data_IF_580995712707
#
_entry.id   IF_580995712707
#
_cell.length_a   1.000
_cell.length_b   1.000
_cell.length_c   1.000
_cell.angle_alpha   90.00
_cell.angle_beta   90.00
_cell.angle_gamma   90.00
#
_symmetry.space_group_name_H-M   'P 1'
#
loop_
_entity.id
_entity.type
_entity.pdbx_description
1 polymer ?
#
# COMPACT_ATOMS: atom_id res chain seq x y z
N UNK A 1 -16.06 14.02 -10.20
CA UNK A 1 -15.60 12.46 -10.68
C UNK A 1 -17.02 11.68 -11.14
N UNK A 2 -16.62 10.98 -12.20
CA UNK A 2 -17.70 10.15 -12.55
C UNK A 2 -17.65 8.97 -12.34
N UNK A 3 -18.12 8.07 -11.42
CA UNK A 3 -17.93 6.52 -11.55
C UNK A 3 -18.45 6.00 -12.03
N UNK A 4 -17.72 4.38 -12.86
CA UNK A 4 -18.86 3.32 -13.43
C UNK A 4 -19.79 3.08 -12.81
N UNK A 5 -19.23 2.50 -11.63
CA UNK A 5 -19.35 1.36 -10.50
C UNK A 5 -20.98 2.25 -9.88
N UNK A 6 -22.25 0.82 -9.87
CA UNK A 6 -23.52 1.37 -8.96
C UNK A 6 -23.53 1.39 -7.69
N UNK A 7 -24.11 1.99 -6.78
CA UNK A 7 -24.02 2.31 -5.61
C UNK A 7 -23.98 1.24 -4.81
N UNK A 8 -24.72 0.21 -5.12
CA UNK A 8 -24.53 -0.90 -4.09
C UNK A 8 -22.99 -1.82 -4.54
N UNK A 9 -22.27 -1.70 -5.32
CA UNK A 9 -20.96 -2.62 -5.59
C UNK A 9 -20.44 -1.36 -4.45
N UNK A 10 -20.22 0.03 -4.25
CA UNK A 10 -19.41 0.50 -3.08
C UNK A 10 -20.36 0.37 -1.78
N UNK A 11 -21.40 -0.43 -1.53
CA UNK A 11 -21.62 -0.89 -0.17
C UNK A 11 -21.33 -2.33 0.05
N UNK A 12 -21.39 -2.86 -0.98
CA UNK A 12 -20.37 -4.28 -1.17
C UNK A 12 -18.84 -4.44 -0.97
N UNK A 13 -18.60 -3.64 -1.48
CA UNK A 13 -16.75 -3.27 -1.09
C UNK A 13 -16.53 -2.81 -0.03
N UNK A 14 -17.26 -1.59 0.99
CA UNK A 14 -17.81 -1.35 2.35
C UNK A 14 -17.49 -2.63 2.74
N UNK A 15 -18.70 -3.22 2.70
CA UNK A 15 -18.86 -4.43 3.95
C UNK A 15 -17.78 -5.28 3.78
N UNK A 16 -17.19 -5.70 2.64
CA UNK A 16 -16.04 -6.94 2.43
C UNK A 16 -14.78 -6.36 3.15
N UNK A 17 -14.42 -5.03 2.86
CA UNK A 17 -13.48 -4.47 3.59
C UNK A 17 -13.93 -4.53 5.07
N UNK A 18 -14.85 -4.53 5.72
CA UNK A 18 -15.02 -4.05 7.06
C UNK A 18 -14.77 -5.63 7.68
N UNK A 19 -15.36 -6.67 6.99
CA UNK A 19 -15.67 -8.23 7.36
C UNK A 19 -14.24 -8.86 7.19
N UNK A 20 -13.31 -8.47 6.11
CA UNK A 20 -11.84 -8.47 6.11
C UNK A 20 -10.98 -7.96 7.02
N UNK A 21 -11.34 -6.94 7.72
CA UNK A 21 -10.38 -6.32 9.08
C UNK A 21 -11.05 -6.91 10.30
N UNK A 22 -12.38 -7.18 10.24
CA UNK A 22 -12.47 -8.17 11.67
C UNK A 22 -12.25 -9.49 11.34
N UNK A 23 -12.18 -10.50 10.94
CA UNK A 23 -11.52 -12.03 10.29
C UNK A 23 -9.98 -11.10 10.91
N UNK A 24 -9.36 -10.35 10.10
CA UNK A 24 -8.12 -10.25 10.24
C UNK A 24 -7.76 -9.88 11.73
N UNK A 25 -8.95 -8.95 12.80
CA UNK A 25 -8.59 -8.75 13.79
C UNK A 25 -8.86 -10.00 14.99
N UNK A 26 -10.33 -10.72 14.70
CA UNK A 26 -9.92 -12.14 15.50
C UNK A 26 -9.20 -12.92 15.29
N UNK A 27 -8.25 -13.15 14.32
CA UNK A 27 -7.38 -14.58 13.86
C UNK A 27 -5.91 -13.84 14.85
N UNK A 28 -5.53 -12.06 14.91
CA UNK A 28 -5.01 -11.51 15.83
C UNK A 28 -5.33 -11.88 16.89
N UNK A 29 -6.38 -11.84 17.70
CA UNK A 29 -6.71 -11.85 19.07
C UNK A 29 -6.33 -13.45 19.16
N UNK A 30 -6.82 -14.32 18.31
CA UNK A 30 -6.69 -15.95 18.38
C UNK A 30 -5.21 -16.24 18.89
N UNK A 31 -4.19 -15.93 17.87
CA UNK A 31 -3.15 -15.87 17.38
C UNK A 31 -2.01 -15.53 18.46
N UNK A 32 -2.51 -14.35 19.09
CA UNK A 32 -1.90 -14.68 20.91
C UNK A 32 -0.62 -13.68 20.75
N UNK A 33 0.61 -14.42 21.20
CA UNK A 33 2.05 -14.05 20.94
C UNK A 33 2.81 -15.05 20.37
N UNK A 34 1.80 -16.24 20.21
CA UNK A 34 2.76 -17.16 18.82
C UNK A 34 3.06 -16.56 17.35
N UNK A 35 4.23 -17.07 17.06
CA UNK A 35 5.29 -16.84 15.89
C UNK A 35 3.81 -17.28 14.54
N UNK A 36 4.04 -16.65 13.63
CA UNK A 36 3.14 -16.67 12.74
C UNK A 36 3.97 -17.62 11.72
N UNK A 37 3.57 -19.39 11.80
CA UNK A 37 4.30 -19.88 10.42
C UNK A 37 4.15 -19.87 9.25
N UNK A 38 5.10 -20.41 8.19
CA UNK A 38 5.42 -19.40 7.20
C UNK A 38 4.21 -19.98 6.14
N UNK A 39 3.88 -21.42 6.27
CA UNK A 39 2.83 -21.63 5.71
C UNK A 39 1.29 -21.22 5.93
N UNK A 40 0.99 -20.79 7.30
CA UNK A 40 -0.09 -19.95 7.72
C UNK A 40 0.12 -18.78 6.57
N UNK A 41 1.58 -17.91 6.81
CA UNK A 41 1.35 -16.28 6.18
C UNK A 41 0.78 -16.67 4.70
N UNK A 42 1.65 -17.71 4.04
CA UNK A 42 1.12 -17.78 2.78
C UNK A 42 -0.37 -18.50 2.59
N UNK A 43 -0.96 -19.28 3.39
CA UNK A 43 -2.72 -19.70 3.26
C UNK A 43 -2.79 -18.44 3.57
N UNK A 44 -3.30 -17.58 4.20
CA UNK A 44 -3.44 -16.07 4.16
C UNK A 44 -3.75 -15.36 3.45
N UNK A 45 -2.00 -15.40 2.88
CA UNK A 45 -2.16 -14.18 1.52
C UNK A 45 -2.33 -14.70 0.39
N UNK A 46 -2.60 -15.88 0.33
CA UNK A 46 -3.55 -16.65 -0.59
C UNK A 46 -5.06 -16.47 -0.74
N UNK A 47 -5.52 -16.09 0.36
CA UNK A 47 -7.20 -16.12 0.48
C UNK A 47 -7.14 -14.67 0.22
N UNK A 48 -6.32 -13.97 0.87
CA UNK A 48 -6.83 -12.31 0.37
C UNK A 48 -6.79 -11.90 -1.31
N UNK A 49 -5.34 -12.85 -1.86
CA UNK A 49 -5.35 -12.35 -3.21
C UNK A 49 -6.93 -12.78 -4.19
N UNK A 50 -6.68 -14.15 -3.58
CA UNK A 50 -8.10 -15.03 -3.91
C UNK A 50 -9.82 -14.32 -4.06
N UNK A 51 -9.58 -13.28 -2.49
CA UNK A 51 -10.80 -12.00 -2.62
C UNK A 51 -10.79 -11.38 -3.62
N UNK A 52 -9.58 -10.79 -3.88
CA UNK A 52 -9.31 -9.64 -4.67
C UNK A 52 -9.61 -10.03 -6.18
N UNK A 53 -9.52 -11.08 -6.74
CA UNK A 53 -9.80 -11.83 -8.03
C UNK A 53 -11.35 -11.94 -7.91
N UNK A 54 -12.15 -12.76 -6.78
CA UNK A 54 -13.13 -12.65 -7.07
C UNK A 54 -14.11 -11.48 -6.70
N UNK A 55 -13.44 -10.37 -6.00
CA UNK A 55 -14.40 -8.97 -6.37
C UNK A 55 -14.19 -8.57 -7.60
N UNK A 56 -12.92 -8.68 -8.22
CA UNK A 56 -12.59 -8.47 -9.69
C UNK A 56 -14.41 -8.97 -10.71
N UNK A 57 -14.04 -10.49 -10.55
CA UNK A 57 -15.14 -11.13 -11.28
C UNK A 57 -16.75 -10.58 -11.01
N UNK A 58 -16.81 -10.29 -9.39
CA UNK A 58 -18.12 -9.83 -9.45
C UNK A 58 -17.65 -8.27 -9.93
N UNK A 59 -17.24 -7.13 -9.74
CA UNK A 59 -16.89 -5.80 -10.64
C UNK A 59 -17.20 -6.62 -12.45
N UNK A 60 -16.65 -7.24 -12.61
CA UNK A 60 -16.99 -7.18 -14.14
C UNK A 60 -18.23 -7.63 -14.27
N UNK A 61 -18.97 -8.78 -13.78
CA UNK A 61 -20.34 -9.15 -13.99
C UNK A 61 -21.00 -7.83 -13.55
N UNK A 62 -21.02 -7.05 -12.59
CA UNK A 62 -21.65 -5.97 -12.21
C UNK A 62 -21.83 -4.76 -13.17
N UNK A 63 -20.60 -4.35 -14.19
CA UNK A 63 -20.34 -3.79 -14.93
C UNK A 63 -21.23 -4.08 -16.19
N UNK A 64 -20.71 -5.46 -16.60
CA UNK A 64 -22.01 -6.30 -17.81
C UNK A 64 -23.32 -5.74 -17.61
N UNK A 65 -23.48 -6.47 -16.47
CA UNK A 65 -25.09 -6.31 -16.40
C UNK A 65 -25.40 -5.17 -16.60
N UNK A 66 -24.90 -4.17 -15.39
CA UNK A 66 -25.42 -2.45 -15.76
C UNK A 66 -25.17 -1.57 -17.32
N UNK A 67 -24.45 -2.39 -17.94
CA UNK A 67 -24.14 -1.42 -19.24
C UNK A 67 -24.52 -2.26 -20.59
N UNK A 68 -24.33 -3.74 -20.70
CA UNK A 68 -24.51 -4.31 -21.75
C UNK A 68 -23.51 -5.01 -22.17
N UNK A 69 -22.44 -4.05 -21.99
CA UNK A 69 -20.96 -4.36 -22.53
C UNK A 69 -19.87 -5.05 -22.23
N UNK A 70 -19.25 -5.91 -22.73
CA UNK A 70 -18.91 -6.88 -22.37
C UNK A 70 -17.52 -6.15 -22.52
N UNK A 71 -16.92 -5.26 -23.84
CA UNK A 71 -16.04 -4.97 -23.80
C UNK A 71 -15.32 -4.17 -22.49
N UNK A 72 -16.48 -2.94 -22.41
CA UNK A 72 -16.14 -1.76 -21.14
C UNK A 72 -16.28 -2.91 -20.11
N UNK A 73 -16.93 -4.33 -19.84
CA UNK A 73 -16.59 -4.78 -18.15
C UNK A 73 -15.33 -5.22 -18.50
N UNK A 74 -14.39 -5.67 -19.64
CA UNK A 74 -13.68 -6.62 -19.50
C UNK A 74 -12.23 -5.40 -19.54
N UNK A 75 -12.59 -4.33 -20.24
CA UNK A 75 -11.27 -2.90 -19.61
C UNK A 75 -11.23 -2.65 -18.09
N UNK A 76 -12.77 -2.21 -17.85
CA UNK A 76 -12.50 -1.67 -16.46
C UNK A 76 -11.95 -2.82 -15.42
N UNK A 77 -12.51 -4.18 -15.29
CA UNK A 77 -11.61 -5.29 -14.84
C UNK A 77 -10.06 -5.51 -14.91
N UNK A 78 -9.80 -5.50 -16.63
CA UNK A 78 -8.11 -5.08 -16.55
C UNK A 78 -7.90 -4.15 -15.94
N UNK A 79 -8.61 -2.73 -15.29
CA UNK A 79 -7.62 -1.00 -15.46
C UNK A 79 -7.66 -1.88 -13.66
N UNK A 80 -8.95 -2.33 -13.12
CA UNK A 80 -8.81 -2.62 -11.91
C UNK A 80 -7.61 -3.75 -10.98
N UNK A 81 -7.42 -4.63 -12.40
CA UNK A 81 -6.36 -5.86 -12.29
C UNK A 81 -5.06 -5.33 -11.74
N UNK A 82 -4.59 -4.07 -13.08
CA UNK A 82 -3.69 -4.28 -13.07
C UNK A 82 -3.01 -2.39 -12.31
N UNK A 83 -4.43 -2.22 -11.45
CA UNK A 83 -3.90 -0.87 -10.40
C UNK A 83 -4.07 -1.88 -9.02
N UNK A 84 -4.59 -2.97 -9.07
CA UNK A 84 -4.01 -4.05 -7.99
C UNK A 84 -2.99 -4.84 -7.78
N UNK A 85 -2.12 -5.32 -9.05
CA UNK A 85 -0.74 -5.97 -8.93
C UNK A 85 0.40 -4.64 -9.44
N UNK A 86 0.17 -3.50 -9.70
CA UNK A 86 1.10 -2.21 -9.16
C UNK A 86 1.27 -1.95 -7.72
N UNK A 87 0.03 -1.40 -7.38
CA UNK A 87 0.00 -1.46 -5.84
C UNK A 87 0.47 -2.68 -4.51
N UNK A 88 0.37 -3.84 -5.14
CA UNK A 88 0.68 -5.37 -4.59
C UNK A 88 2.58 -5.67 -4.94
N UNK A 89 2.61 -4.67 -5.84
CA UNK A 89 3.89 -4.98 -6.08
C UNK A 89 5.12 -3.44 -5.17
N UNK A 90 4.13 -2.59 -5.33
CA UNK A 90 4.74 -1.39 -4.27
C UNK A 90 4.78 -1.70 -2.84
N UNK A 91 3.79 -2.59 -2.37
CA UNK A 91 3.63 -2.93 -0.94
C UNK A 91 4.60 -3.86 -0.60
N UNK A 92 5.21 -4.69 -1.89
CA UNK A 92 6.39 -5.31 -1.01
C UNK A 92 7.15 -4.60 -0.66
N UNK A 93 7.72 -3.40 -1.18
CA UNK A 93 8.71 -2.24 -1.36
C UNK A 93 8.69 -2.03 0.29
N UNK A 94 7.18 -1.91 0.66
CA UNK A 94 6.85 -0.94 1.80
C UNK A 94 7.24 -2.12 3.20
N UNK A 95 6.45 -3.05 2.88
CA UNK A 95 7.38 -4.26 3.64
C UNK A 95 8.82 -4.62 4.21
N UNK A 96 9.61 -4.39 3.30
CA UNK A 96 10.59 -4.51 3.51
C UNK A 96 11.66 -2.98 4.53
N UNK A 97 10.82 -2.00 4.34
CA UNK A 97 11.02 -0.33 4.97
C UNK A 97 10.51 -0.89 6.77
N UNK A 98 9.39 -1.70 6.74
CA UNK A 98 8.43 -2.44 8.24
C UNK A 98 9.57 -3.15 8.50
N UNK A 99 10.08 -3.98 7.72
CA UNK A 99 11.31 -5.07 8.62
C UNK A 99 12.51 -3.94 9.05
N UNK A 100 12.99 -3.16 8.54
CA UNK A 100 14.11 -2.49 8.92
C UNK A 100 13.85 -1.48 10.37
N UNK A 101 12.54 -1.10 10.41
CA UNK A 101 11.91 -0.11 11.06
C UNK A 101 11.78 -1.33 12.47
N UNK A 102 11.08 -2.40 12.06
CA UNK A 102 11.05 -3.43 13.15
C UNK A 102 12.64 -3.60 13.98
N UNK A 103 13.54 -3.88 13.25
CA UNK A 103 14.80 -4.77 12.94
C UNK A 103 15.58 -3.43 14.01
N UNK A 104 15.31 -2.38 13.58
CA UNK A 104 16.17 -0.95 13.94
C UNK A 104 15.74 -0.45 15.75
N UNK A 105 14.47 -0.77 15.80
CA UNK A 105 13.49 -0.58 17.11
C UNK A 105 13.66 -1.60 18.03
N UNK A 106 13.98 -2.84 17.34
CA UNK A 106 14.34 -3.63 18.24
C UNK A 106 12.77 -4.35 18.88
N UNK A 107 11.87 -4.61 18.16
CA UNK A 107 10.22 -4.51 18.09
C UNK A 107 10.27 -5.68 18.51
N UNK A 108 9.90 -6.26 19.62
CA UNK A 108 9.19 -8.01 19.82
C UNK A 108 7.98 -8.27 18.77
N UNK A 109 8.32 -9.69 18.00
CA UNK A 109 7.51 -10.11 17.12
C UNK A 109 6.12 -9.80 17.57
N UNK A 110 5.73 -9.99 18.71
CA UNK A 110 4.63 -10.58 19.32
C UNK A 110 3.65 -8.61 19.41
N UNK A 111 4.31 -7.76 19.48
CA UNK A 111 4.11 -6.46 19.14
C UNK A 111 3.98 -5.78 17.82
N UNK A 112 4.83 -6.76 16.79
CA UNK A 112 5.09 -6.44 15.29
C UNK A 112 3.25 -6.26 14.88
N UNK A 113 2.81 -7.42 15.19
CA UNK A 113 1.02 -7.88 14.68
C UNK A 113 0.15 -6.85 15.08
N UNK A 114 0.51 -6.19 16.43
CA UNK A 114 -0.29 -5.14 16.58
C UNK A 114 -0.34 -3.94 15.92
N UNK A 115 1.34 -3.56 15.64
CA UNK A 115 1.76 -2.43 14.97
C UNK A 115 1.25 -2.13 13.70
N UNK A 116 1.00 -3.45 13.43
CA UNK A 116 1.31 -3.66 11.74
C UNK A 116 -0.50 -3.80 11.29
N UNK A 117 -1.66 -4.10 12.14
CA UNK A 117 -2.66 -3.91 12.24
C UNK A 117 -3.10 -2.59 12.41
N UNK A 118 -2.80 -1.77 13.04
CA UNK A 118 -2.72 0.02 12.95
C UNK A 118 -2.46 0.37 11.88
N UNK A 119 -1.47 -0.03 11.41
CA UNK A 119 -0.71 0.64 10.23
C UNK A 119 -1.54 0.93 9.19
N UNK A 120 -2.22 -0.96 8.99
CA UNK A 120 -3.04 -1.16 8.12
C UNK A 120 -4.63 -0.24 8.18
N UNK A 121 -4.94 -0.34 8.81
CA UNK A 121 -6.06 0.58 9.33
C UNK A 121 -5.78 1.94 9.04
N UNK A 122 -4.70 2.25 9.43
CA UNK A 122 -3.96 3.89 9.30
C UNK A 122 -3.81 3.99 7.72
N UNK A 123 -3.14 2.99 6.80
CA UNK A 123 -3.02 3.27 5.70
C UNK A 123 -4.11 3.21 4.72
N UNK A 124 -5.45 2.54 4.95
CA UNK A 124 -6.34 2.59 4.33
C UNK A 124 -6.84 3.98 4.80
N UNK A 125 -7.10 4.59 5.61
CA UNK A 125 -7.81 5.63 5.77
C UNK A 125 -6.76 7.25 5.25
N UNK A 126 -5.40 6.73 5.50
CA UNK A 126 -5.09 8.10 5.06
C UNK A 126 -4.73 7.74 3.01
N UNK A 127 -5.01 6.82 2.70
CA UNK A 127 -4.73 6.32 1.20
C UNK A 127 -6.18 6.74 0.97
N UNK A 128 -7.06 6.60 1.53
CA UNK A 128 -8.61 7.03 1.10
C UNK A 128 -8.78 8.49 0.71
N UNK A 129 -8.09 8.87 2.01
CA UNK A 129 -7.76 10.85 1.86
C UNK A 129 -7.39 10.76 0.72
N UNK A 130 -6.08 10.23 0.27
CA UNK A 130 -4.77 11.12 -0.76
C UNK A 130 -5.62 10.64 -2.45
N UNK A 131 -5.93 9.87 -2.23
CA UNK A 131 -7.09 9.37 -3.64
C UNK A 131 -8.22 10.34 -3.70
N UNK A 132 -9.14 10.51 -2.12
CA UNK A 132 -10.09 11.66 -3.19
C UNK A 132 -9.18 13.04 -3.54
N UNK A 133 -8.20 13.54 -2.26
CA UNK A 133 -7.80 14.56 -2.72
C UNK A 133 -7.23 14.61 -4.17
N UNK A 134 -6.04 13.41 -4.60
CA UNK A 134 -5.31 13.11 -5.98
C UNK A 134 -6.28 13.34 -6.81
N UNK A 135 -7.92 12.35 -6.98
CA UNK A 135 -9.07 12.40 -8.42
C UNK A 135 -9.16 13.86 -8.11
N UNK A 136 -9.58 14.57 -7.18
CA UNK A 136 -9.99 15.97 -7.39
C UNK A 136 -9.17 17.36 -7.89
N UNK A 137 -7.98 16.75 -7.20
CA UNK A 137 -6.55 17.67 -8.14
C UNK A 137 -6.23 16.85 -9.71
N UNK A 138 -6.51 16.32 -9.77
CA UNK A 138 -6.46 15.54 -11.35
C UNK A 138 -8.12 16.08 -12.74
N UNK A 139 -8.90 16.22 -11.91
CA UNK A 139 -10.04 16.70 -12.38
C UNK A 139 -10.07 17.88 -12.64
N UNK A 140 -9.52 18.82 -11.60
CA UNK A 140 -9.37 20.58 -12.00
C UNK A 140 -8.39 20.85 -12.71
N UNK A 141 -7.19 19.63 -12.47
CA UNK A 141 -5.73 20.72 -13.24
C UNK A 141 -5.13 19.18 -14.22
N UNK A 142 -5.53 19.65 -15.64
CA UNK A 142 -5.19 18.04 -15.98
C UNK A 142 -3.20 18.00 -16.32
N UNK A 143 -2.81 19.10 -16.21
CA UNK A 143 -1.68 19.51 -16.12
C UNK A 143 -0.50 18.45 -15.16
N UNK A 144 -1.57 18.16 -14.24
CA UNK A 144 -0.73 17.64 -13.04
C UNK A 144 -0.48 16.19 -13.16
N UNK A 145 -1.22 15.69 -14.11
CA UNK A 145 -0.73 14.04 -14.88
C UNK A 145 1.19 14.18 -15.22
N UNK A 146 1.42 15.35 -16.06
CA UNK A 146 3.10 15.15 -16.59
C UNK A 146 3.73 15.61 -14.81
N UNK A 147 3.75 16.48 -14.11
CA UNK A 147 4.31 16.43 -13.12
C UNK A 147 4.18 15.61 -12.27
N UNK A 148 3.12 14.71 -12.17
CA UNK A 148 2.87 13.15 -11.66
C UNK A 148 4.13 11.89 -12.47
N UNK A 149 3.96 12.25 -13.85
CA UNK A 149 4.79 11.79 -14.69
C UNK A 149 6.29 11.61 -14.41
N UNK A 150 6.16 12.95 -14.97
CA UNK A 150 7.55 13.53 -14.60
C UNK A 150 8.30 12.67 -12.60
N UNK A 151 7.44 12.71 -11.49
CA UNK A 151 7.77 12.56 -10.54
C UNK A 151 8.13 11.35 -10.18
N UNK A 152 7.48 10.09 -11.15
CA UNK A 152 7.67 8.78 -11.41
C UNK A 152 8.97 8.36 -12.02
N UNK A 153 9.02 9.24 -12.93
CA UNK A 153 10.34 8.69 -13.77
C UNK A 153 11.21 8.86 -12.92
N UNK A 154 11.31 10.19 -11.99
CA UNK A 154 12.64 10.40 -11.05
C UNK A 154 12.87 9.63 -9.92
N UNK A 155 11.65 9.32 -9.46
CA UNK A 155 11.35 8.46 -8.70
C UNK A 155 12.17 6.77 -8.61
N UNK A 156 11.31 6.12 -9.80
CA UNK A 156 12.17 5.38 -10.66
C UNK A 156 13.79 4.97 -10.95
N UNK A 157 14.43 6.29 -11.49
CA UNK A 157 15.64 6.43 -11.89
C UNK A 157 16.43 6.35 -10.44
N UNK A 158 15.82 7.18 -9.47
CA UNK A 158 16.82 7.30 -7.83
C UNK A 158 16.45 5.72 -7.55
N UNK A 159 15.64 5.13 -7.19
CA UNK A 159 15.63 3.67 -7.06
C UNK A 159 16.48 3.18 -7.50
N UNK A 160 16.62 2.74 -8.63
CA UNK A 160 17.28 2.12 -9.56
C UNK A 160 18.89 2.89 -9.19
N UNK A 161 19.55 3.61 -9.53
CA UNK A 161 20.55 4.25 -8.85
C UNK A 161 21.05 3.81 -7.13
N UNK A 162 19.90 3.60 -6.67
CA UNK A 162 20.12 3.22 -4.85
C UNK A 162 19.93 1.40 -4.77
N UNK A 163 19.77 1.23 -5.72
CA UNK A 163 19.46 -0.29 -5.54
C UNK A 163 20.88 -0.94 -5.44
N UNK A 164 20.68 -1.50 -4.49
CA UNK A 164 22.39 -2.61 -3.20
C UNK A 164 22.59 -1.71 -2.91
N UNK A 165 22.14 -0.67 -1.91
CA UNK A 165 22.68 0.03 -0.94
C UNK A 165 21.96 -0.18 0.01
N UNK A 166 22.66 -0.44 1.37
CA UNK A 166 21.78 -0.76 2.76
C UNK A 166 21.14 0.62 2.82
N UNK A 167 19.76 0.70 2.95
CA UNK A 167 19.27 1.54 3.78
C UNK A 167 19.35 1.73 5.06
N UNK A 168 20.22 3.44 5.57
CA UNK A 168 20.14 3.68 7.28
C UNK A 168 18.93 4.53 7.60
N UNK A 169 18.24 4.03 8.52
CA UNK A 169 17.53 4.49 9.26
C UNK A 169 17.99 5.54 10.01
N UNK A 170 19.55 5.93 10.67
CA UNK A 170 19.97 7.07 11.21
C UNK A 170 19.66 8.26 10.33
N UNK A 171 19.85 8.27 9.06
CA UNK A 171 19.77 9.44 8.09
C UNK A 171 18.61 9.77 7.47
N UNK A 172 17.42 8.49 7.77
CA UNK A 172 16.37 8.91 7.41
C UNK A 172 15.46 10.65 8.55
N UNK A 173 15.27 11.53 7.10
CA UNK A 173 14.48 12.66 7.54
C UNK A 173 13.14 12.86 8.49
N UNK A 174 12.55 11.67 8.61
CA UNK A 174 11.80 11.48 8.94
C UNK A 174 11.68 11.07 10.15
N UNK A 175 12.61 10.38 10.90
CA UNK A 175 13.28 9.72 12.31
C UNK A 175 13.77 10.71 12.75
N UNK A 176 14.62 11.71 12.37
CA UNK A 176 15.53 12.74 13.03
C UNK A 176 14.28 13.84 13.39
N UNK A 177 13.06 14.25 12.40
CA UNK A 177 12.12 14.95 13.04
C UNK A 177 11.46 14.54 13.78
N UNK A 178 10.81 13.59 13.70
CA UNK A 178 10.07 12.95 14.80
C UNK A 178 10.53 12.98 16.30
N UNK A 179 12.10 12.15 16.28
CA UNK A 179 12.98 12.62 17.45
C UNK A 179 12.97 13.97 18.21
N UNK A 180 12.87 14.66 17.33
CA UNK A 180 13.30 16.24 17.44
C UNK A 180 11.93 16.97 17.93
N UNK A 181 10.51 16.07 17.51
CA UNK A 181 9.00 16.35 18.17
C UNK A 181 8.58 16.03 19.56
N UNK A 182 9.08 15.09 19.48
CA UNK A 182 8.53 13.98 20.18
C UNK A 182 9.38 13.53 20.96
N UNK A 183 9.56 13.58 22.46
CA UNK A 183 10.57 12.83 23.33
C UNK A 183 9.91 11.61 23.85
N UNK A 184 10.85 10.33 24.17
CA UNK A 184 10.83 9.32 23.46
C UNK A 184 11.38 8.37 24.63
N UNK A 185 10.99 7.67 25.58
CA UNK A 185 11.32 6.60 26.23
C UNK A 185 12.36 5.76 25.99
N UNK A 186 13.57 5.13 26.79
CA UNK A 186 14.72 4.50 26.30
C UNK A 186 14.13 3.07 26.33
N UNK A 187 12.90 2.66 27.08
CA UNK A 187 12.42 1.38 27.35
C UNK A 187 10.98 0.79 26.40
N UNK A 188 10.70 -0.02 25.84
CA UNK A 188 8.63 -0.73 25.60
C UNK A 188 8.24 -0.57 27.46
N UNK A 189 7.39 -0.28 27.08
CA UNK A 189 6.40 -0.14 28.88
C UNK A 189 4.83 -1.16 28.01
N UNK A 190 5.12 -2.45 27.85
CA UNK A 190 4.16 -3.14 27.56
C UNK A 190 3.92 -2.89 25.99
N UNK A 191 3.08 -3.19 25.65
CA UNK A 191 2.10 -2.30 24.22
C UNK A 191 1.50 -0.98 24.25
N UNK A 192 2.11 -0.26 25.89
CA UNK A 192 1.36 1.16 25.62
C UNK A 192 2.49 2.09 24.52
N UNK A 193 1.76 2.81 24.14
CA UNK A 193 2.46 4.03 23.57
C UNK A 193 2.51 5.08 24.09
N UNK A 194 2.26 5.03 25.42
CA UNK A 194 2.76 6.15 26.10
C UNK A 194 3.03 5.89 27.56
N UNK A 195 4.14 6.06 28.15
CA UNK A 195 5.05 5.70 29.36
C UNK A 195 5.02 7.35 30.34
N UNK A 196 5.14 7.20 31.75
CA UNK A 196 5.80 8.18 32.79
C UNK A 196 6.94 8.25 32.96
N UNK A 197 8.16 9.09 32.83
CA UNK A 197 8.96 9.43 32.93
C UNK A 197 9.04 10.24 33.45
N UNK A 198 10.07 9.95 34.67
CA UNK A 198 10.70 11.70 35.44
C UNK A 198 8.92 12.57 35.78
N UNK A 199 7.96 11.88 35.99
CA UNK A 199 6.67 12.96 36.14
C UNK A 199 6.31 13.25 35.31
N UNK A 200 6.68 13.09 33.74
CA UNK A 200 6.26 13.70 32.57
C UNK A 200 5.88 12.51 32.09
N UNK A 201 4.71 12.75 30.82
CA UNK A 201 3.88 11.94 29.77
C UNK A 201 5.21 11.75 28.44
N UNK A 202 5.95 10.68 28.73
CA UNK A 202 6.56 10.38 27.05
C UNK A 202 5.75 9.37 26.11
N UNK A 203 6.41 9.63 24.97
CA UNK A 203 6.18 8.50 24.10
C UNK A 203 6.89 7.41 24.30
N UNK A 204 6.86 6.18 23.88
CA UNK A 204 7.58 5.01 23.97
C UNK A 204 7.92 4.74 22.61
N UNK A 205 8.85 3.57 22.21
CA UNK A 205 9.71 3.33 20.80
C UNK A 205 8.49 2.89 20.21
N UNK A 206 7.64 1.93 20.73
CA UNK A 206 6.57 1.31 19.77
C UNK A 206 5.52 2.76 19.20
N UNK A 207 5.16 4.05 19.94
CA UNK A 207 4.26 4.86 19.31
C UNK A 207 5.71 5.57 17.38
N UNK A 208 6.54 5.70 18.36
CA UNK A 208 7.87 6.12 17.54
C UNK A 208 7.54 5.11 15.74
N UNK A 209 7.59 3.75 16.05
CA UNK A 209 7.36 3.03 15.09
C UNK A 209 6.22 3.00 14.20
N UNK A 210 4.98 3.24 15.04
CA UNK A 210 3.97 3.96 14.38
C UNK A 210 3.72 4.58 13.42
N UNK A 211 4.56 6.26 14.21
CA UNK A 211 4.60 7.62 13.74
C UNK A 211 5.08 7.27 12.22
N UNK A 212 6.71 6.52 11.96
CA UNK A 212 7.14 6.47 11.34
C UNK A 212 6.94 5.24 9.89
N UNK A 213 5.92 3.99 10.48
CA UNK A 213 4.86 3.04 9.76
C UNK A 213 3.80 4.14 8.82
N UNK A 214 3.17 5.35 9.57
CA UNK A 214 2.86 5.90 9.01
C UNK A 214 2.91 6.95 7.92
N UNK A 215 3.99 7.57 8.30
CA UNK A 215 4.62 8.45 7.70
C UNK A 215 5.60 7.93 6.33
N UNK A 216 5.74 6.61 6.40
CA UNK A 216 6.68 6.21 5.10
C UNK A 216 5.51 5.47 4.46
N UNK A 217 4.33 5.68 4.93
CA UNK A 217 3.10 5.20 3.68
C UNK A 217 2.65 6.32 3.27
N UNK A 218 3.00 7.56 4.00
CA UNK A 218 2.33 8.30 3.17
C UNK A 218 2.87 8.63 1.97
N UNK A 219 4.58 8.63 2.21
CA UNK A 219 5.44 8.64 1.23
C UNK A 219 5.15 7.61 0.19
N UNK A 220 5.29 6.58 0.28
CA UNK A 220 5.02 5.44 -1.05
C UNK A 220 3.49 5.84 -1.42
N UNK A 221 2.34 6.37 -0.87
CA UNK A 221 1.11 6.67 -1.28
C UNK A 221 1.30 7.79 -2.17
N UNK A 222 2.46 9.21 -2.30
CA UNK A 222 2.51 9.77 -3.42
C UNK A 222 3.51 9.42 -4.85
N UNK A 223 3.50 8.17 -4.44
CA UNK A 223 4.20 7.13 -5.32
C UNK A 223 3.50 6.43 -6.03
N UNK A 224 2.39 6.10 -5.23
CA UNK A 224 1.54 4.53 -5.57
C UNK A 224 0.13 5.29 -6.50
N UNK A 225 0.06 6.40 -5.65
CA UNK A 225 -0.89 6.54 -5.76
C UNK A 225 -1.23 7.40 -7.52
N UNK A 226 -0.77 8.39 -7.73
CA UNK A 226 -0.46 8.67 -9.48
C UNK A 226 -0.17 7.44 -10.51
N UNK A 227 0.45 6.35 -9.69
CA UNK A 227 0.63 5.39 -10.81
C UNK A 227 -0.69 4.84 -10.89
N UNK A 228 -1.29 4.53 -10.50
CA UNK A 228 -3.02 4.17 -10.57
C UNK A 228 -3.57 4.92 -11.63
N UNK A 229 -3.39 6.07 -11.16
CA UNK A 229 -4.49 7.01 -11.89
C UNK A 229 -3.62 7.34 -13.83
N UNK A 230 -2.39 6.58 -13.62
CA UNK A 230 -1.97 6.50 -15.18
C UNK A 230 -2.77 5.51 -15.87
N UNK A 231 -3.60 4.64 -15.31
CA UNK A 231 -4.23 3.36 -15.57
C UNK A 231 -5.53 3.68 -15.38
N UNK A 232 -6.59 4.24 -14.66
CA UNK A 232 -7.50 5.01 -15.15
C UNK A 232 -7.69 6.07 -13.90
N UNK A 233 -9.09 6.63 -14.52
CA UNK A 233 -9.75 7.76 -13.66
C UNK A 233 -10.94 7.63 -13.04
N UNK A 234 -11.27 6.05 -13.21
CA UNK A 234 -12.46 5.89 -11.73
C UNK A 234 -12.11 5.80 -10.87
N UNK A 235 -12.38 6.56 -9.49
CA UNK A 235 -12.35 6.96 -8.18
C UNK A 235 -12.28 5.46 -7.55
N UNK A 236 -13.75 4.76 -8.25
CA UNK A 236 -14.14 3.03 -7.31
C UNK A 236 -12.93 2.00 -7.77
N UNK A 237 -12.69 2.40 -9.15
CA UNK A 237 -11.44 1.35 -9.30
C UNK A 237 -9.71 1.06 -8.37
N UNK A 238 -9.21 2.75 -8.80
CA UNK A 238 -8.70 3.24 -8.24
C UNK A 238 -8.26 3.26 -6.36
N UNK A 239 -9.33 3.37 -5.63
CA UNK A 239 -9.75 2.98 -4.29
C UNK A 239 -9.84 1.45 -4.01
N UNK A 240 -10.35 1.07 -4.66
CA UNK A 240 -10.89 -1.17 -4.61
C UNK A 240 -9.80 -1.32 -4.78
N UNK A 241 -9.53 -1.42 -5.97
CA UNK A 241 -7.66 -1.96 -6.39
C UNK A 241 -6.39 -1.62 -5.54
N UNK A 242 -6.36 -0.36 -4.85
CA UNK A 242 -5.65 -0.20 -3.93
C UNK A 242 -5.73 -0.82 -2.48
N UNK A 243 -7.29 -0.46 -2.02
CA UNK A 243 -7.58 -1.18 -0.49
C UNK A 243 -7.21 -2.69 -0.59
N UNK A 244 -7.87 -3.67 -1.49
CA UNK A 244 -7.29 -5.14 -1.67
C UNK A 244 -6.20 -5.06 -1.83
N UNK A 245 -5.25 -4.31 -2.61
CA UNK A 245 -3.47 -4.75 -2.46
C UNK A 245 -3.00 -5.00 -1.04
N UNK A 246 -3.46 -3.63 -0.21
CA UNK A 246 -3.43 -3.58 1.46
C UNK A 246 -3.59 -4.86 2.57
N UNK A 247 -4.82 -5.15 1.84
CA UNK A 247 -5.80 -6.03 2.17
C UNK A 247 -4.87 -7.56 2.43
N UNK A 248 -4.47 -7.86 3.10
CA UNK A 248 -3.72 -9.15 3.53
C UNK A 248 -1.96 -8.66 4.04
N UNK A 249 -1.52 -6.94 3.90
CA UNK A 249 0.14 -6.96 3.83
C UNK A 249 0.41 -7.91 5.40
N UNK A 250 -0.32 -7.76 5.95
CA UNK A 250 0.07 -8.45 7.38
C UNK A 250 0.35 -10.07 7.27
N UNK A 251 -0.08 -10.38 6.57
CA UNK A 251 0.52 -11.56 6.06
C UNK A 251 1.24 -11.99 5.15
N UNK A 252 1.47 -11.20 4.59
CA UNK A 252 2.44 -10.96 3.30
C UNK A 252 3.82 -10.98 4.30
N UNK A 253 3.57 -9.22 4.90
CA UNK A 253 4.60 -9.32 5.80
C UNK A 253 5.28 -10.53 6.66
N UNK A 254 4.84 -11.43 7.06
CA UNK A 254 5.57 -12.83 7.67
C UNK A 254 6.50 -13.75 7.19
N UNK A 255 4.88 -13.78 5.61
CA UNK A 255 5.86 -14.33 4.42
C UNK A 255 7.07 -13.94 4.62
N UNK A 256 7.28 -12.68 3.68
CA UNK A 256 8.44 -12.06 3.14
C UNK A 256 9.24 -11.61 4.50
N UNK A 257 9.06 -11.50 5.64
CA UNK A 257 10.22 -11.39 6.93
C UNK A 257 11.04 -12.45 6.55
N UNK A 258 10.47 -13.96 6.14
CA UNK A 258 11.47 -15.15 6.15
C UNK A 258 12.39 -15.74 5.05
N UNK A 259 12.13 -14.55 3.87
CA UNK A 259 13.04 -15.08 2.82
C UNK A 259 13.43 -13.40 2.48
N UNK A 260 13.58 -12.19 3.05
CA UNK A 260 13.69 -11.43 3.01
C UNK A 260 15.02 -11.05 1.71
N UNK A 261 16.06 -12.06 2.66
CA UNK A 261 17.09 -12.05 2.40
C UNK A 261 17.44 -12.49 0.62
N UNK A 262 16.96 -12.79 -0.14
CA UNK A 262 16.39 -13.26 -1.60
C UNK A 262 16.39 -12.17 -1.82
N UNK A 263 15.58 -11.31 -2.11
CA UNK A 263 14.72 -10.18 -2.67
C UNK A 263 15.83 -9.37 -3.22
N UNK A 264 17.00 -9.47 -3.33
CA UNK A 264 17.86 -8.06 -3.27
C UNK A 264 17.48 -7.38 -5.13
N UNK A 265 16.76 -8.34 -5.81
CA UNK A 265 16.58 -7.80 -7.65
C UNK A 265 15.34 -6.88 -7.13
N UNK A 266 14.49 -7.04 -6.04
CA UNK A 266 12.87 -6.35 -6.11
C UNK A 266 12.68 -5.04 -6.40
N UNK A 267 14.07 -4.04 -5.97
CA UNK A 267 14.54 -2.86 -5.69
C UNK A 267 14.80 -2.31 -7.52
N UNK A 268 15.38 -3.18 -8.54
CA UNK A 268 15.35 -2.91 -9.98
C UNK A 268 13.87 -3.18 -10.16
N UNK A 269 13.10 -4.28 -10.01
CA UNK A 269 11.74 -4.38 -10.67
C UNK A 269 10.95 -3.07 -10.55
N UNK A 270 10.92 -2.71 -9.42
CA UNK A 270 9.83 -1.71 -8.89
C UNK A 270 10.62 0.19 -9.59
N UNK A 271 12.04 -0.29 -9.82
CA UNK A 271 12.08 0.74 -10.66
C UNK A 271 11.99 0.88 -12.07
N UNK A 272 11.63 -0.42 -12.87
CA UNK A 272 11.44 -0.24 -14.30
C UNK A 272 9.84 -0.14 -14.45
N UNK A 273 8.81 -0.34 -13.29
CA UNK A 273 7.67 -0.42 -13.28
C UNK A 273 7.28 1.25 -13.04
N UNK A 274 7.96 1.99 -11.61
CA UNK A 274 7.79 3.30 -11.84
C UNK A 274 7.97 4.41 -13.00
N UNK A 275 9.52 4.18 -13.43
CA UNK A 275 9.92 4.38 -14.70
C UNK A 275 9.05 4.12 -15.95
N UNK A 276 8.26 3.02 -16.48
CA UNK A 276 7.51 2.72 -17.40
C UNK A 276 5.99 3.33 -17.35
N UNK A 277 5.63 3.62 -15.97
CA UNK A 277 4.31 4.26 -15.72
C UNK A 277 4.45 5.48 -16.03
N UNK A 278 5.46 6.25 -14.83
CA UNK A 278 5.89 8.01 -15.57
C UNK A 278 5.98 8.15 -16.60
N UNK A 279 6.40 7.16 -17.85
CA UNK A 279 6.73 7.40 -19.27
C UNK A 279 5.80 7.40 -20.18
N UNK A 280 4.45 6.82 -19.47
CA UNK A 280 3.48 6.32 -19.84
C UNK A 280 2.12 7.88 -19.27
N UNK A 281 2.37 8.17 -18.40
CA UNK A 281 1.83 9.66 -17.89
C UNK A 281 2.13 10.75 -18.22
N UNK A 282 3.39 11.07 -18.99
CA UNK A 282 3.73 11.76 -19.96
C UNK A 282 3.49 11.86 -21.20
N UNK A 283 3.32 10.84 -21.80
CA UNK A 283 2.96 10.26 -22.97
C UNK A 283 1.27 10.09 -23.38
N UNK A 284 0.49 10.43 -22.27
CA UNK A 284 -0.84 10.54 -22.41
C UNK A 284 -1.68 11.12 -23.35
N UNK A 285 -1.40 12.24 -23.93
CA UNK A 285 -1.85 13.36 -25.02
C UNK A 285 -1.39 13.22 -26.61
N UNK A 286 0.03 12.26 -25.93
CA UNK A 286 0.38 11.86 -27.82
C UNK A 286 0.28 10.41 -27.96
N UNK A 287 0.65 9.57 -27.36
CA UNK A 287 0.02 8.12 -27.81
C UNK A 287 -0.44 7.36 -26.01
N UNK A 288 -1.44 7.17 -26.52
CA UNK A 288 -2.58 6.38 -25.72
C UNK A 288 -2.00 4.53 -25.64
N UNK A 289 -0.98 4.16 -24.20
CA UNK A 289 -0.78 2.70 -24.24
C UNK A 289 -1.64 1.99 -23.39
N UNK A 290 -2.32 0.75 -24.25
CA UNK A 290 -3.08 -0.02 -23.74
C UNK A 290 -3.10 -0.89 -22.31
N UNK A 291 -4.05 -0.60 -21.52
CA UNK A 291 -3.84 -1.45 -20.21
C UNK A 291 -3.14 -3.04 -20.39
N UNK A 292 -3.97 -3.71 -21.25
CA UNK A 292 -3.04 -5.10 -21.72
C UNK A 292 -1.46 -5.12 -21.44
N UNK A 293 -0.99 -4.07 -22.27
CA UNK A 293 0.43 -4.10 -22.21
C UNK A 293 0.89 -3.43 -21.04
N UNK A 294 0.45 -2.48 -20.34
CA UNK A 294 0.75 -2.18 -18.85
C UNK A 294 1.00 -3.25 -17.94
N UNK A 295 -0.47 -4.05 -18.06
CA UNK A 295 -0.01 -5.35 -17.21
C UNK A 295 0.65 -6.17 -18.04
N UNK A 296 1.28 -6.49 -18.90
CA UNK A 296 2.10 -7.50 -19.49
C UNK A 296 3.61 -7.18 -19.10
N UNK A 297 3.71 -5.27 -18.53
CA UNK A 297 5.09 -4.93 -17.80
C UNK A 297 5.16 -5.21 -16.59
N UNK A 298 3.86 -4.87 -15.87
CA UNK A 298 3.51 -4.66 -14.43
C UNK A 298 4.06 -6.63 -13.92
#
# INVERSE_FOLDING_TARGET
MQTIAPLWLWATFGVIVLASLFIDFVVLRKQGSQDIGVKEALNWSLVWIALSFLFNGLFWWAIKDTTGSTELANTKSLEFLTGYLIEKSLAVDNIFVFLLIFTYFAVPSHFQKRVLMIGIIGAIVLRTVMILVGGWLLAEFHWILYLFGAFLVLTGLKMWWAAGKEPNLDDNPALKLLRKLIPVSKDYDGENFWTMENGKKVATPLFMVICLIALTDVIFAVDSIPAIFAITNDPFIVLTSNVFAILGLRAMYFLLASVASKFHLLNYGLAVILIFIGTKMCLIDVYKIPVHFSLGVV
#
